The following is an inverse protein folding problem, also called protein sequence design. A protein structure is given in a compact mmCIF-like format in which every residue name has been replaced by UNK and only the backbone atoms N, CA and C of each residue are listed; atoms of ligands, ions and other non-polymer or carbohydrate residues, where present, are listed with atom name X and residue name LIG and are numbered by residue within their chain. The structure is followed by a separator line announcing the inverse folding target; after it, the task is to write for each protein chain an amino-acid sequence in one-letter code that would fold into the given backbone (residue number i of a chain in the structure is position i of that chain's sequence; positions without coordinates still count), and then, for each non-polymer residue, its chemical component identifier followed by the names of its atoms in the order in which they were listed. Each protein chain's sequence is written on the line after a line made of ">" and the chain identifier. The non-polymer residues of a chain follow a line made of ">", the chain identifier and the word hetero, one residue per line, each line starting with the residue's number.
data_IF_846032156634
#
_entry.id   IF_846032156634
#
_cell.length_a   1.000
_cell.length_b   1.000
_cell.length_c   1.000
_cell.angle_alpha   90.00
_cell.angle_beta   90.00
_cell.angle_gamma   90.00
#
_symmetry.space_group_name_H-M   'P 1'
#
loop_
_entity.id
_entity.type
_entity.pdbx_description
1 polymer ?
#
# COMPACT_ATOMS: atom_id res chain seq x y z
N UNK A 1 -14.97 -3.56 -2.08
CA UNK A 1 -14.72 -4.82 -2.45
C UNK A 1 -15.53 -5.36 -3.86
N UNK A 2 -16.43 -4.62 -3.65
CA UNK A 2 -17.71 -5.02 -5.08
C UNK A 2 -16.92 -4.47 -6.58
N UNK A 3 -16.16 -3.39 -6.36
CA UNK A 3 -15.23 -2.82 -7.46
C UNK A 3 -13.95 -3.29 -7.50
N UNK A 4 -13.66 -3.79 -6.82
CA UNK A 4 -12.62 -4.82 -7.22
C UNK A 4 -13.01 -6.05 -7.84
N UNK A 5 -14.23 -6.94 -7.40
CA UNK A 5 -14.39 -7.91 -8.33
C UNK A 5 -15.12 -7.77 -9.57
N UNK A 6 -15.64 -6.97 -9.89
CA UNK A 6 -16.54 -6.61 -11.01
C UNK A 6 -15.09 -6.07 -11.79
N UNK A 7 -14.01 -5.47 -11.32
CA UNK A 7 -13.30 -4.97 -12.63
C UNK A 7 -12.44 -6.45 -12.58
N UNK A 8 -12.24 -6.56 -11.81
CA UNK A 8 -11.33 -8.30 -12.00
C UNK A 8 -12.42 -9.26 -13.13
N UNK A 9 -13.29 -9.46 -12.62
CA UNK A 9 -13.91 -10.08 -13.63
C UNK A 9 -14.42 -9.88 -15.21
N UNK A 10 -13.86 -8.91 -15.23
CA UNK A 10 -13.68 -8.05 -17.00
C UNK A 10 -12.39 -8.07 -17.74
N UNK A 11 -11.37 -7.45 -16.37
CA UNK A 11 -10.14 -7.67 -16.84
C UNK A 11 -9.24 -9.03 -17.00
N UNK A 12 -9.75 -9.85 -16.04
CA UNK A 12 -9.03 -10.98 -16.35
C UNK A 12 -8.78 -12.18 -17.22
N UNK A 13 -9.86 -12.36 -17.87
CA UNK A 13 -9.89 -12.75 -19.04
C UNK A 13 -9.32 -12.36 -20.16
N UNK A 14 -9.29 -10.94 -20.08
CA UNK A 14 -7.79 -9.97 -21.03
C UNK A 14 -6.47 -10.01 -20.77
N UNK A 15 -6.50 -10.36 -19.35
CA UNK A 15 -5.33 -10.48 -18.57
C UNK A 15 -4.25 -11.45 -19.32
N UNK A 16 -5.03 -12.32 -18.72
CA UNK A 16 -4.40 -13.88 -19.37
C UNK A 16 -4.32 -14.50 -20.36
N UNK A 17 -4.57 -13.29 -21.62
CA UNK A 17 -4.02 -13.78 -22.57
C UNK A 17 -2.78 -13.72 -23.25
N UNK A 18 -2.36 -12.91 -22.28
CA UNK A 18 -0.69 -12.32 -22.54
C UNK A 18 0.11 -12.49 -21.24
N UNK A 19 0.78 -13.33 -21.34
CA UNK A 19 1.98 -14.51 -20.04
C UNK A 19 2.50 -13.01 -19.49
N UNK A 20 2.71 -12.73 -18.48
CA UNK A 20 3.17 -12.24 -17.00
C UNK A 20 2.39 -10.55 -17.18
N UNK A 21 0.94 -10.95 -17.17
CA UNK A 21 -0.10 -10.03 -16.44
C UNK A 21 0.00 -9.55 -14.97
N UNK A 22 0.08 -8.31 -14.50
CA UNK A 22 -0.28 -8.14 -13.68
C UNK A 22 -1.22 -7.47 -12.93
N UNK A 23 -2.03 -7.64 -11.52
CA UNK A 23 -3.15 -7.42 -10.61
C UNK A 23 -2.12 -6.83 -9.48
N UNK A 24 -2.64 -5.51 -9.45
CA UNK A 24 -2.09 -4.96 -8.35
C UNK A 24 -3.37 -4.41 -7.18
N UNK A 25 -3.99 -5.49 -6.38
CA UNK A 25 -5.34 -4.87 -5.47
C UNK A 25 -4.84 -3.76 -4.50
N UNK A 26 -5.07 -2.11 -4.67
CA UNK A 26 -5.03 -1.21 -3.55
C UNK A 26 -5.86 -1.45 -2.28
N UNK A 27 -5.28 -1.83 -1.05
CA UNK A 27 -5.78 -2.03 0.18
C UNK A 27 -5.21 -0.65 1.14
N UNK A 28 -5.49 -0.82 2.34
CA UNK A 28 -4.89 -0.17 3.78
C UNK A 28 -4.68 -1.34 4.52
N UNK A 29 -3.65 -1.41 4.97
CA UNK A 29 -2.81 -2.60 6.08
C UNK A 29 -2.38 -3.08 5.45
N UNK A 30 -0.89 -3.65 6.37
CA UNK A 30 -0.46 -5.58 5.37
C UNK A 30 -1.38 -6.22 6.21
N UNK A 31 -1.02 -7.44 5.53
CA UNK A 31 -1.80 -8.84 6.48
C UNK A 31 -1.51 -8.95 7.91
N UNK A 32 -0.11 -8.74 8.48
CA UNK A 32 0.26 -8.70 9.89
C UNK A 32 -0.69 -8.04 10.49
N UNK A 33 -0.53 -6.32 9.98
CA UNK A 33 -1.46 -5.56 10.89
C UNK A 33 -2.86 -5.85 11.12
N UNK A 34 -3.48 -5.73 9.94
CA UNK A 34 -5.09 -6.49 9.75
C UNK A 34 -5.06 -7.99 10.29
N UNK A 35 -4.56 -8.35 10.68
CA UNK A 35 -4.63 -9.65 11.49
C UNK A 35 -4.70 -9.19 13.19
N UNK A 36 -4.58 -7.95 13.37
CA UNK A 36 -3.72 -7.71 14.85
C UNK A 36 -4.88 -6.31 15.15
N UNK A 37 -4.80 -5.77 14.44
CA UNK A 37 -5.51 -4.31 14.82
C UNK A 37 -7.10 -4.06 14.14
N UNK A 38 -7.86 -3.77 14.70
CA UNK A 38 -9.12 -2.86 14.29
C UNK A 38 -9.48 -1.60 13.85
N UNK A 39 -9.58 -1.57 12.57
CA UNK A 39 -9.71 -0.60 11.75
C UNK A 39 -10.84 0.78 11.95
N UNK A 40 -10.77 1.77 12.35
CA UNK A 40 -11.92 2.53 11.97
C UNK A 40 -13.49 2.23 12.20
N UNK A 41 -13.76 1.08 11.20
CA UNK A 41 -15.22 0.50 11.55
C UNK A 41 -15.38 -0.61 10.96
N UNK A 42 -16.27 -2.10 11.45
CA UNK A 42 -16.25 -3.15 10.82
C UNK A 42 -16.55 -2.73 9.05
N UNK A 43 -17.28 -2.44 8.62
CA UNK A 43 -17.63 -2.74 7.24
C UNK A 43 -15.91 -2.22 6.40
N UNK A 44 -15.22 -0.78 7.24
CA UNK A 44 -13.78 -0.47 6.68
C UNK A 44 -12.61 -1.88 6.84
N UNK A 45 -12.88 -2.04 8.36
CA UNK A 45 -12.27 -3.19 8.64
C UNK A 45 -11.90 -4.32 7.67
N UNK A 46 -13.36 -4.87 7.80
CA UNK A 46 -13.67 -6.14 6.81
C UNK A 46 -13.43 -5.83 4.90
N UNK A 47 -13.16 -4.99 4.56
CA UNK A 47 -13.39 -4.00 3.33
C UNK A 47 -11.97 -4.16 2.60
N UNK A 48 -11.24 -3.65 4.15
CA UNK A 48 -9.44 -3.31 3.72
C UNK A 48 -8.59 -5.29 3.91
N UNK A 49 -9.00 -6.02 5.05
CA UNK A 49 -8.96 -7.45 5.56
C UNK A 49 -9.42 -8.12 3.38
N UNK A 50 -10.46 -7.92 3.31
CA UNK A 50 -11.16 -8.48 2.55
C UNK A 50 -10.41 -8.29 0.49
N UNK A 51 -9.54 -7.03 0.42
CA UNK A 51 -8.97 -7.10 -0.57
C UNK A 51 -7.52 -7.70 -0.68
N UNK A 52 -6.91 -8.22 0.59
CA UNK A 52 -5.39 -8.71 1.08
C UNK A 52 -5.93 -10.12 0.31
N UNK A 53 -6.96 -11.01 0.95
CA UNK A 53 -7.35 -12.14 0.72
C UNK A 53 -7.78 -12.48 -0.79
N UNK A 54 -8.57 -11.27 -1.03
CA UNK A 54 -8.52 -10.98 -2.76
C UNK A 54 -7.59 -11.40 -3.88
N UNK A 55 -6.11 -10.72 -2.99
CA UNK A 55 -4.90 -10.96 -3.89
C UNK A 55 -4.27 -12.07 -3.87
N UNK A 56 -4.45 -12.61 -2.48
CA UNK A 56 -4.08 -14.25 -2.26
C UNK A 56 -4.89 -15.31 -2.77
N UNK A 57 -6.22 -15.30 -3.08
CA UNK A 57 -6.88 -15.85 -4.18
C UNK A 57 -6.95 -15.98 -5.61
N UNK A 58 -6.54 -14.49 -5.97
CA UNK A 58 -5.91 -14.62 -7.41
C UNK A 58 -4.87 -14.67 -7.89
N UNK A 59 -4.10 -14.92 -6.81
CA UNK A 59 -2.38 -15.07 -7.25
C UNK A 59 -2.43 -16.94 -7.14
N UNK A 60 -3.31 -17.48 -6.92
CA UNK A 60 -3.51 -19.01 -7.22
C UNK A 60 -3.92 -19.15 -8.08
N UNK A 61 -5.42 -18.27 -8.96
CA UNK A 61 -6.00 -18.93 -9.92
C UNK A 61 -5.29 -18.00 -11.15
N UNK A 62 -4.59 -17.20 -10.82
CA UNK A 62 -3.68 -16.73 -11.89
C UNK A 62 -2.49 -17.60 -12.20
N UNK A 63 -1.46 -18.39 -11.15
CA UNK A 63 0.00 -19.05 -12.11
C UNK A 63 -0.10 -19.71 -12.19
N UNK A 64 -1.18 -20.64 -13.01
CA UNK A 64 -1.76 -21.44 -14.20
C UNK A 64 -1.16 -20.50 -15.53
N UNK A 65 -1.56 -19.23 -15.44
CA UNK A 65 -1.71 -18.28 -16.37
C UNK A 65 -0.27 -17.00 -16.69
N UNK A 66 0.80 -17.90 -15.87
CA UNK A 66 1.96 -16.75 -15.72
C UNK A 66 1.58 -15.26 -15.68
N UNK A 67 1.15 -15.20 -14.51
CA UNK A 67 0.32 -13.94 -13.90
C UNK A 67 0.47 -13.84 -12.72
N UNK A 68 0.40 -12.59 -12.19
CA UNK A 68 0.47 -12.70 -10.72
C UNK A 68 -0.40 -11.28 -10.34
N UNK A 69 -0.68 -11.49 -9.01
CA UNK A 69 -1.74 -10.53 -8.36
C UNK A 69 -0.92 -10.75 -6.98
N UNK A 70 -0.70 -8.97 -6.88
CA UNK A 70 -0.51 -8.84 -5.29
C UNK A 70 -1.07 -7.65 -4.53
N UNK A 71 -1.64 -7.55 -3.26
CA UNK A 71 -1.88 -6.61 -2.72
C UNK A 71 -1.30 -5.43 -2.25
N UNK A 72 -1.50 -4.04 -2.63
CA UNK A 72 -0.43 -3.45 -2.20
C UNK A 72 -0.57 -2.29 -1.44
N UNK A 73 -0.69 -2.05 -0.28
CA UNK A 73 -0.79 -0.57 0.97
C UNK A 73 0.08 0.00 1.44
N UNK A 74 0.09 1.58 0.19
CA UNK A 74 0.59 2.81 0.97
C UNK A 74 0.79 2.69 2.21
N UNK A 75 1.28 3.72 2.80
CA UNK A 75 1.93 4.13 4.90
C UNK A 75 0.89 4.79 4.45
N UNK A 76 0.79 6.26 5.56
CA UNK A 76 0.05 7.32 5.60
C UNK A 76 -0.06 8.07 4.45
N UNK A 77 -0.90 7.68 3.48
CA UNK A 77 -0.79 8.17 1.80
C UNK A 77 -1.44 9.71 2.14
N UNK A 78 -0.94 10.99 2.04
CA UNK A 78 -1.22 12.14 1.49
C UNK A 78 -2.33 12.66 0.31
N UNK A 79 -3.42 11.85 -0.11
CA UNK A 79 -4.15 12.09 -0.38
C UNK A 79 -5.17 13.44 -0.11
N UNK A 80 -5.84 13.31 -1.49
CA UNK A 80 -6.51 15.01 -1.54
C UNK A 80 -7.58 15.04 -0.18
N UNK A 81 -8.03 14.04 0.19
CA UNK A 81 -8.80 14.03 1.50
C UNK A 81 -8.47 13.91 2.71
N UNK A 82 -7.33 13.12 2.78
CA UNK A 82 -6.33 13.38 4.07
C UNK A 82 -5.33 14.70 3.74
N UNK A 83 -5.44 15.70 3.18
CA UNK A 83 -5.14 17.25 2.78
C UNK A 83 -5.78 18.04 3.51
N UNK A 84 -7.04 18.08 2.70
CA UNK A 84 -7.80 18.45 3.15
C UNK A 84 -8.57 17.89 4.71
N UNK A 85 -8.33 17.35 5.07
CA UNK A 85 -8.82 16.94 6.68
C UNK A 85 -7.93 17.45 7.28
N UNK A 86 -7.09 17.82 7.15
CA UNK A 86 -5.77 18.40 7.98
C UNK A 86 -5.37 20.02 7.58
N UNK A 87 -6.54 20.31 6.74
CA UNK A 87 -6.22 21.73 6.51
C UNK A 87 -5.43 22.47 5.64
N UNK A 88 -4.35 21.58 5.01
CA UNK A 88 -3.11 21.29 4.03
C UNK A 88 -3.16 21.23 2.33
N UNK A 89 -2.23 21.46 2.08
CA UNK A 89 -1.93 21.37 0.63
C UNK A 89 -0.36 20.55 0.59
N UNK A 90 -0.40 20.01 -0.67
CA UNK A 90 0.85 18.97 -0.65
C UNK A 90 2.26 20.02 -0.57
N UNK A 91 2.61 20.97 -1.13
CA UNK A 91 3.45 21.89 -0.74
C UNK A 91 3.67 22.21 1.27
N UNK A 92 2.50 22.25 1.31
CA UNK A 92 2.42 22.49 3.48
C UNK A 92 2.03 21.55 4.03
N UNK A 93 2.35 20.57 3.60
CA UNK A 93 1.76 19.03 4.26
C UNK A 93 2.27 19.18 6.20
N UNK A 94 3.88 19.54 5.89
CA UNK A 94 4.80 19.57 6.94
C UNK A 94 3.82 20.60 8.21
N UNK A 95 2.79 21.23 7.92
CA UNK A 95 2.13 21.98 8.81
C UNK A 95 1.16 21.54 9.56
N UNK A 96 0.89 20.01 8.78
CA UNK A 96 -0.13 19.57 10.42
C UNK A 96 0.66 18.75 10.95
N UNK A 97 2.70 18.66 10.81
CA UNK A 97 3.03 18.08 12.06
C UNK A 97 2.68 18.47 12.98
N UNK A 98 2.11 19.83 13.03
CA UNK A 98 2.13 20.96 14.73
C UNK A 98 0.92 20.03 15.24
N UNK A 99 0.15 19.86 14.88
CA UNK A 99 -1.01 19.22 15.31
C UNK A 99 -1.67 17.75 15.16
N UNK A 100 -0.68 17.21 14.24
CA UNK A 100 -0.36 15.42 14.44
C UNK A 100 0.54 15.11 13.76
N UNK A 101 1.64 14.89 15.21
CA UNK A 101 2.73 14.73 15.29
C UNK A 101 3.40 13.58 14.45
N UNK A 102 2.89 12.54 14.23
CA UNK A 102 2.99 11.04 13.40
C UNK A 102 2.59 11.52 12.35
N UNK A 103 2.10 12.41 11.38
CA UNK A 103 2.13 12.51 10.26
C UNK A 103 3.39 13.10 9.85
N UNK A 104 4.32 13.14 10.16
CA UNK A 104 5.47 12.97 9.62
C UNK A 104 6.00 11.93 8.69
N UNK A 105 5.36 11.15 9.07
CA UNK A 105 5.39 9.83 8.38
C UNK A 105 5.23 9.40 6.89
N UNK A 106 4.03 10.60 6.60
CA UNK A 106 3.51 10.48 5.59
C UNK A 106 3.92 10.35 4.44
N UNK A 107 3.31 9.34 3.05
CA UNK A 107 3.97 9.19 1.77
C UNK A 107 3.22 10.31 0.85
N UNK A 108 3.64 10.53 -0.19
CA UNK A 108 2.89 11.23 -1.27
C UNK A 108 2.24 10.14 -2.12
N UNK A 109 1.19 10.36 -2.96
CA UNK A 109 1.06 9.57 -4.45
C UNK A 109 1.38 8.71 -5.26
N UNK A 110 2.73 9.74 -5.41
CA UNK A 110 4.04 9.31 -6.21
C UNK A 110 4.66 7.91 -5.48
N UNK A 111 4.64 7.88 -4.00
CA UNK A 111 5.78 7.08 -4.17
C UNK A 111 5.38 5.80 -3.71
N UNK A 112 3.79 5.72 -3.79
CA UNK A 112 2.83 4.25 -4.12
C UNK A 112 2.99 4.33 -5.53
N UNK A 113 2.90 4.97 -6.33
CA UNK A 113 2.63 4.86 -7.70
C UNK A 113 4.20 4.47 -8.37
N UNK A 114 5.12 5.11 -7.69
CA UNK A 114 6.78 3.86 -7.91
C UNK A 114 6.81 3.00 -8.04
N UNK A 115 6.18 2.15 -6.26
CA UNK A 115 5.80 1.00 -6.23
C UNK A 115 5.25 -0.09 -7.14
N UNK A 116 4.04 0.95 -7.69
CA UNK A 116 3.05 0.35 -9.06
C UNK A 116 4.34 -0.43 -10.03
N UNK A 117 5.17 1.18 -10.15
CA UNK A 117 5.35 1.41 -11.55
C UNK A 117 6.75 0.01 -11.28
N UNK A 118 7.91 -0.18 -9.83
CA UNK A 118 8.75 -1.07 -9.53
C UNK A 118 8.20 -2.37 -9.75
N UNK A 119 7.13 -2.89 -9.80
CA UNK A 119 6.40 -4.48 -9.75
C UNK A 119 6.23 -4.80 -11.38
N UNK A 120 5.37 -3.61 -11.70
CA UNK A 120 5.25 -3.73 -13.28
C UNK A 120 6.55 -3.79 -14.27
N UNK A 121 7.70 -3.49 -13.38
CA UNK A 121 9.03 -3.54 -14.68
C UNK A 121 9.91 -4.68 -14.25
N UNK A 122 9.21 -5.60 -13.31
CA UNK A 122 10.45 -6.51 -12.55
C UNK A 122 10.03 -7.93 -12.99
N UNK A 123 11.08 -8.07 -14.13
CA UNK A 123 10.93 -9.79 -14.71
C UNK A 123 10.92 -11.18 -13.66
N UNK A 124 11.09 -10.73 -12.33
CA UNK A 124 10.54 -11.52 -11.33
C UNK A 124 9.95 -11.30 -10.69
N UNK A 125 8.67 -10.35 -10.78
CA UNK A 125 7.64 -9.89 -10.09
C UNK A 125 6.63 -11.97 -9.95
N UNK A 126 6.97 -12.25 -10.02
CA UNK A 126 5.76 -13.39 -9.86
C UNK A 126 6.31 -14.06 -8.07
N UNK A 127 7.66 -14.11 -7.69
CA UNK A 127 8.03 -14.11 -6.45
C UNK A 127 7.40 -13.40 -5.25
N UNK A 128 6.25 -12.39 -5.92
CA UNK A 128 5.68 -11.46 -5.18
C UNK A 128 4.36 -12.09 -5.00
N UNK A 129 3.70 -13.47 -5.86
CA UNK A 129 2.33 -13.41 -6.08
C UNK A 129 1.52 -14.06 -5.23
N UNK A 130 0.29 -13.51 -4.64
CA UNK A 130 -0.60 -13.51 -3.67
C UNK A 130 -0.46 -13.11 -2.30
N UNK A 131 1.31 -12.14 -2.58
CA UNK A 131 1.27 -11.38 -1.00
C UNK A 131 0.51 -10.20 -0.92
N UNK A 132 0.74 -9.60 0.58
CA UNK A 132 0.67 -8.17 0.63
C UNK A 132 1.58 -7.37 0.87
N UNK A 133 1.94 -6.24 -0.02
CA UNK A 133 3.11 -5.61 0.13
C UNK A 133 2.99 -4.34 1.09
N UNK A 134 3.97 -3.36 1.25
CA UNK A 134 3.42 -1.83 1.68
C UNK A 134 4.64 -1.30 0.42
N UNK A 135 4.52 0.10 0.17
CA UNK A 135 5.20 0.66 -0.47
C UNK A 135 6.53 1.08 -0.04
N UNK A 136 6.63 0.92 1.41
CA UNK A 136 8.14 1.25 2.06
C UNK A 136 8.82 0.07 1.46
N UNK A 137 8.61 -1.30 2.64
CA UNK A 137 8.42 -2.13 1.89
C UNK A 137 9.06 -2.45 0.37
N UNK A 138 8.57 -2.00 -0.52
CA UNK A 138 8.96 -2.26 -1.49
C UNK A 138 10.38 -1.09 -2.19
N UNK A 139 10.15 0.07 -1.51
CA UNK A 139 11.14 0.99 -1.38
C UNK A 139 12.43 0.62 -1.33
N UNK A 140 12.54 -0.23 -0.09
CA UNK A 140 13.66 -1.13 0.28
C UNK A 140 14.16 -1.99 -0.56
N UNK A 141 13.55 -2.76 -1.18
CA UNK A 141 13.77 -4.05 -1.95
C UNK A 141 14.34 -3.03 -3.49
N UNK A 142 13.55 -1.97 -4.63
CA UNK A 142 13.51 -1.60 -5.35
C UNK A 142 14.63 -0.29 -5.19
N UNK A 143 14.86 0.12 -4.49
CA UNK A 143 15.63 1.96 -4.10
C UNK A 143 15.36 2.76 -4.27
N UNK A 144 13.45 2.44 -4.69
CA UNK A 144 13.12 4.19 -5.42
C UNK A 144 13.20 5.08 -3.56
N UNK A 145 12.67 6.12 -4.16
CA UNK A 145 12.17 7.03 -3.00
C UNK A 145 10.97 7.93 -3.27
N UNK A 146 10.28 8.67 -1.96
CA UNK A 146 9.08 9.73 -2.23
C UNK A 146 10.11 10.91 -3.26
N UNK A 147 9.33 11.98 -3.38
CA UNK A 147 8.79 13.17 -3.73
C UNK A 147 9.95 13.81 -3.24
N UNK A 148 10.25 13.81 -2.47
CA UNK A 148 11.56 14.71 -1.28
C UNK A 148 12.34 13.75 -1.08
N UNK A 149 12.69 12.71 -1.75
CA UNK A 149 13.82 11.99 -1.51
C UNK A 149 13.99 11.30 -0.21
N UNK A 150 13.07 10.90 0.55
CA UNK A 150 13.04 10.10 1.41
C UNK A 150 12.68 8.32 1.09
N UNK A 151 12.47 7.84 2.38
CA UNK A 151 11.91 6.08 2.14
C UNK A 151 11.08 6.15 3.23
N UNK A 152 9.79 6.44 3.31
CA UNK A 152 8.87 6.37 4.42
C UNK A 152 8.35 4.87 5.00
N UNK A 153 8.76 4.26 5.64
CA UNK A 153 8.67 2.69 5.81
C UNK A 153 7.00 3.13 7.29
N UNK A 154 5.99 3.49 6.69
CA UNK A 154 5.16 3.89 7.74
C UNK A 154 4.51 2.92 8.41
N UNK A 155 4.64 1.31 7.89
CA UNK A 155 3.90 0.34 8.49
C UNK A 155 4.75 -0.04 9.77
N UNK A 156 6.27 -0.02 9.42
CA UNK A 156 7.28 -0.51 10.70
C UNK A 156 7.03 0.96 11.94
N UNK A 157 7.23 1.69 11.09
CA UNK A 157 6.83 3.05 12.35
C UNK A 157 5.57 3.09 13.11
N UNK A 158 4.12 2.61 12.52
CA UNK A 158 3.07 2.60 13.05
C UNK A 158 3.20 1.14 14.34
N UNK A 159 3.79 0.66 14.25
CA UNK A 159 3.98 -0.52 14.54
C UNK A 159 4.82 -0.26 15.97
N UNK A 160 6.36 0.36 15.68
CA UNK A 160 7.01 0.74 16.77
C UNK A 160 7.13 1.70 17.26
N UNK A 161 6.47 2.74 16.84
CA UNK A 161 6.29 4.04 17.97
C UNK A 161 5.24 4.09 17.89
N UNK A 162 4.27 4.74 16.81
CA UNK A 162 2.81 5.11 16.91
C UNK A 162 1.83 4.46 17.75
N UNK A 163 1.48 3.03 17.50
CA UNK A 163 0.61 1.91 18.47
C UNK A 163 1.39 2.05 20.10
N UNK A 164 2.57 1.80 20.39
CA UNK A 164 3.26 2.14 21.42
C UNK A 164 2.68 3.19 22.39
N UNK A 165 2.53 3.95 21.40
CA UNK A 165 2.18 5.74 22.10
C UNK A 165 3.91 6.63 22.34
N UNK A 166 4.52 5.83 21.76
CA UNK A 166 6.07 6.54 21.61
C UNK A 166 5.77 8.29 21.18
N UNK A 167 6.59 9.27 21.34
CA UNK A 167 6.67 10.50 20.84
C UNK A 167 6.94 10.24 19.31
N UNK A 168 6.59 10.95 18.71
CA UNK A 168 6.99 10.85 16.91
C UNK A 168 8.16 11.37 16.72
N UNK A 169 8.84 10.36 16.57
CA UNK A 169 10.10 10.35 15.98
C UNK A 169 10.46 9.24 14.60
N UNK A 170 10.54 10.30 13.61
CA UNK A 170 10.48 9.54 11.85
C UNK A 170 12.22 8.98 11.69
N UNK A 171 12.82 9.24 12.65
CA UNK A 171 14.02 8.87 12.50
C UNK A 171 14.67 7.36 12.08
N UNK A 172 14.69 6.95 11.35
CA UNK A 172 15.28 5.77 10.53
C UNK A 172 14.08 4.92 10.07
N UNK A 173 13.14 5.95 9.81
CA UNK A 173 11.94 5.16 9.25
C UNK A 173 11.60 5.99 7.92
N UNK A 174 11.97 6.98 7.76
CA UNK A 174 11.78 8.04 6.84
C UNK A 174 12.74 8.59 5.65
#
# INVERSE_FOLDING_TARGET
>A
VDTHAITSHFALPLLIETPGGLVVEMTDGTDEYNASHYRVSFFYDLAKAAVNRMAFALGHELAPHHATAVALTPGWLRSEAMLQAHGVTEPTWRDAVAHTPHFAISESPAFVGRAVAALAGDPEVARWNGRTLSSGQLAQVYGFTDVDGSRPDAWRYLTEVQDPGLPADVTGYR
#
